data_IF_388289210019
#
_entry.id   IF_388289210019
#
_cell.length_a   1.000
_cell.length_b   1.000
_cell.length_c   1.000
_cell.angle_alpha   90.00
_cell.angle_beta   90.00
_cell.angle_gamma   90.00
#
_symmetry.space_group_name_H-M   'P 1'
#
loop_
_entity.id
_entity.type
_entity.pdbx_description
1 polymer ?
#
# COMPACT_ATOMS: atom_id res chain seq x y z
N UNK A 1 16.92 -15.55 -4.56
CA UNK A 1 15.82 -16.38 -5.23
C UNK A 1 14.34 -15.83 -5.48
N UNK A 2 13.95 -16.52 -6.68
CA UNK A 2 13.14 -15.80 -7.41
C UNK A 2 12.04 -16.03 -6.73
N UNK A 3 11.76 -17.71 -6.34
CA UNK A 3 10.37 -18.01 -5.75
C UNK A 3 9.86 -17.57 -4.40
N UNK A 4 11.14 -16.62 -3.70
CA UNK A 4 10.73 -16.02 -3.07
C UNK A 4 9.92 -14.63 -2.70
N UNK A 5 9.62 -14.50 -4.11
CA UNK A 5 9.43 -13.07 -4.76
C UNK A 5 7.68 -13.20 -5.02
N UNK A 6 6.86 -13.00 -4.61
CA UNK A 6 5.66 -13.28 -5.68
C UNK A 6 5.60 -12.34 -6.73
N UNK A 7 5.47 -13.24 -7.53
CA UNK A 7 4.92 -12.88 -8.81
C UNK A 7 3.70 -11.92 -9.24
N UNK A 8 3.77 -10.91 -10.06
CA UNK A 8 2.62 -9.74 -9.86
C UNK A 8 1.22 -10.41 -9.68
N UNK A 9 0.84 -11.36 -10.41
CA UNK A 9 -0.89 -11.93 -10.07
C UNK A 9 -0.69 -12.67 -8.72
N UNK A 10 0.72 -13.22 -8.01
CA UNK A 10 0.18 -13.40 -6.29
C UNK A 10 -0.06 -12.11 -5.54
N UNK A 11 1.06 -10.98 -5.67
CA UNK A 11 0.95 -9.77 -5.44
C UNK A 11 -0.52 -9.50 -5.28
N UNK A 12 -1.30 -9.86 -6.65
CA UNK A 12 -2.65 -8.91 -6.74
C UNK A 12 -3.54 -9.40 -6.00
N UNK A 13 -3.41 -10.42 -5.79
CA UNK A 13 -4.45 -11.62 -5.13
C UNK A 13 -4.19 -11.39 -3.74
N UNK A 14 -3.02 -11.03 -3.38
CA UNK A 14 -2.74 -10.58 -1.71
C UNK A 14 -3.36 -9.37 -1.48
N UNK A 15 -3.10 -8.75 -2.48
CA UNK A 15 -3.66 -7.14 -2.04
C UNK A 15 -5.71 -6.97 -2.30
N UNK A 16 -6.04 -8.29 -3.21
CA UNK A 16 -7.13 -8.24 -3.37
C UNK A 16 -7.98 -8.96 -1.60
N UNK A 17 -7.09 -9.74 -1.23
CA UNK A 17 -7.47 -10.06 0.18
C UNK A 17 -7.37 -9.09 1.45
N UNK A 18 -6.27 -8.59 0.96
CA UNK A 18 -5.57 -7.41 2.76
C UNK A 18 -7.28 -6.01 2.36
N UNK A 19 -7.39 -6.02 1.21
CA UNK A 19 -8.73 -5.03 1.01
C UNK A 19 -10.03 -5.41 1.49
N UNK A 20 -10.30 -6.38 1.01
CA UNK A 20 -11.54 -7.33 1.79
C UNK A 20 -11.18 -6.95 3.31
N UNK A 21 -10.04 -7.53 3.61
CA UNK A 21 -9.93 -7.72 5.21
C UNK A 21 -9.94 -5.83 5.69
N UNK A 22 -9.37 -4.91 5.03
CA UNK A 22 -9.02 -3.68 5.44
C UNK A 22 -10.64 -3.14 5.86
N UNK A 23 -11.45 -3.12 4.51
CA UNK A 23 -12.87 -2.41 4.87
C UNK A 23 -13.85 -3.34 5.31
N UNK A 24 -13.32 -4.81 6.04
CA UNK A 24 -14.54 -5.36 6.85
C UNK A 24 -14.26 -4.89 8.30
N UNK A 25 -12.74 -4.61 8.31
CA UNK A 25 -12.03 -4.53 9.95
C UNK A 25 -12.51 -2.71 10.06
N UNK A 26 -12.72 -1.94 9.31
CA UNK A 26 -12.99 -0.59 9.62
C UNK A 26 -14.32 -0.40 9.55
N UNK A 27 -14.54 0.66 10.78
CA UNK A 27 -15.85 0.62 11.85
C UNK A 27 -16.39 1.82 10.75
N UNK A 28 -16.68 1.53 9.58
CA UNK A 28 -17.30 2.58 8.23
C UNK A 28 -19.22 2.20 8.21
N UNK A 29 -19.42 3.26 8.56
CA UNK A 29 -20.56 2.97 9.11
C UNK A 29 -21.55 3.05 6.99
N UNK A 30 -21.00 3.60 6.29
CA UNK A 30 -21.31 3.32 4.95
C UNK A 30 -20.35 2.71 4.24
N UNK A 31 -20.69 1.26 3.69
CA UNK A 31 -19.57 0.61 3.09
C UNK A 31 -20.03 1.02 1.64
N UNK A 32 -19.77 2.22 1.10
CA UNK A 32 -19.73 2.58 -0.34
C UNK A 32 -19.47 1.96 -1.62
N UNK A 33 -19.44 1.84 -2.75
CA UNK A 33 -18.65 1.44 -3.58
C UNK A 33 -17.33 2.25 -3.79
N UNK A 34 -17.52 3.75 -3.67
CA UNK A 34 -16.53 4.49 -3.81
C UNK A 34 -15.27 4.55 -2.57
N UNK A 35 -16.19 4.16 -1.28
CA UNK A 35 -15.35 3.87 -0.22
C UNK A 35 -14.28 2.02 -0.33
N UNK A 36 -14.90 1.66 -0.85
CA UNK A 36 -14.24 0.03 -1.24
C UNK A 36 -12.86 0.66 -2.70
N UNK A 37 -13.31 1.43 -3.50
CA UNK A 37 -12.63 2.02 -4.66
C UNK A 37 -10.79 2.35 -4.36
N UNK A 38 -11.33 3.95 -3.56
CA UNK A 38 -10.06 4.56 -2.26
C UNK A 38 -9.04 3.08 -1.58
N UNK A 39 -10.15 2.30 -1.19
CA UNK A 39 -9.02 1.37 -0.28
C UNK A 39 -8.19 0.38 -1.49
N UNK A 40 -9.00 0.17 -2.00
CA UNK A 40 -8.17 -0.67 -3.28
C UNK A 40 -7.32 -0.32 -4.12
N UNK A 41 -7.45 1.25 -4.00
CA UNK A 41 -6.40 1.83 -4.95
C UNK A 41 -5.43 2.40 -4.49
N UNK A 42 -5.82 2.46 -2.76
CA UNK A 42 -4.62 2.67 -1.55
C UNK A 42 -3.35 1.47 -1.42
N UNK A 43 -4.13 0.36 -1.71
CA UNK A 43 -3.60 -0.34 -1.00
C UNK A 43 -2.56 -1.13 -2.23
N UNK A 44 -3.48 -0.99 -3.80
CA UNK A 44 -2.35 -1.24 -4.66
C UNK A 44 -1.52 -0.51 -4.48
N UNK A 45 -1.09 0.73 -4.34
CA UNK A 45 -0.71 1.75 -4.99
C UNK A 45 0.68 1.51 -3.95
N UNK A 46 0.20 1.52 -2.28
CA UNK A 46 1.17 1.62 -1.48
C UNK A 46 2.26 -0.10 -1.39
N UNK A 47 1.38 -0.81 -1.75
CA UNK A 47 1.97 -2.25 -1.46
C UNK A 47 2.81 -2.04 -3.05
N UNK A 48 2.74 -1.88 -3.94
CA UNK A 48 3.45 -1.62 -5.28
C UNK A 48 4.91 -1.18 -4.96
N UNK A 49 4.32 0.43 -4.27
CA UNK A 49 6.05 1.05 -4.15
C UNK A 49 6.97 0.31 -3.25
N UNK A 50 6.10 0.27 -2.14
CA UNK A 50 7.14 -0.93 -1.08
C UNK A 50 7.97 -1.90 -1.72
N UNK A 51 7.06 -2.77 -2.23
CA UNK A 51 7.64 -3.78 -2.73
C UNK A 51 8.62 -3.43 -3.92
N UNK A 52 8.52 -3.05 -4.70
CA UNK A 52 9.80 -2.47 -5.61
C UNK A 52 10.92 -1.53 -4.95
N UNK A 53 10.31 -1.02 -3.81
CA UNK A 53 11.93 -0.28 -3.38
C UNK A 53 12.42 -1.17 -2.60
N UNK A 54 11.69 -2.59 -2.09
CA UNK A 54 12.68 -3.12 -1.38
C UNK A 54 13.10 -4.16 -1.78
N UNK A 55 12.63 -4.59 -2.89
CA UNK A 55 13.26 -6.04 -3.56
C UNK A 55 13.51 -5.63 -5.19
N UNK A 56 12.86 -4.69 -5.74
CA UNK A 56 14.11 -4.13 -6.94
C UNK A 56 14.16 -2.53 -6.84
N UNK A 57 14.70 -2.05 -5.93
CA UNK A 57 15.25 -0.80 -5.89
C UNK A 57 16.31 -0.40 -7.32
N UNK A 58 16.47 -1.03 -8.36
CA UNK A 58 16.97 -0.70 -9.22
C UNK A 58 16.07 -0.21 -10.66
N UNK A 59 15.11 -0.83 -10.55
CA UNK A 59 13.68 -0.45 -11.50
C UNK A 59 12.58 0.37 -10.63
N UNK A 60 13.00 0.81 -9.60
CA UNK A 60 11.80 1.58 -8.66
C UNK A 60 11.33 2.90 -9.78
N UNK A 61 10.26 2.98 -9.99
CA UNK A 61 9.83 4.50 -10.77
C UNK A 61 9.83 5.38 -9.88
N UNK A 62 9.85 6.97 -10.54
CA UNK A 62 9.54 7.82 -9.64
C UNK A 62 8.38 8.21 -8.72
N UNK A 63 7.45 7.57 -9.45
CA UNK A 63 5.84 7.46 -8.92
C UNK A 63 6.04 6.69 -7.77
N UNK A 64 6.65 5.56 -7.69
CA UNK A 64 7.31 4.63 -6.42
C UNK A 64 7.76 5.46 -5.06
N UNK A 65 9.06 6.02 -5.73
CA UNK A 65 9.15 6.68 -4.77
C UNK A 65 9.19 8.04 -3.79
N UNK A 66 7.78 8.62 -5.11
CA UNK A 66 6.95 9.78 -4.13
C UNK A 66 5.89 9.05 -3.59
N UNK A 67 5.58 8.04 -3.72
CA UNK A 67 4.11 7.37 -2.82
C UNK A 67 4.94 6.94 -1.53
N UNK A 68 6.18 6.50 -1.90
CA UNK A 68 6.88 6.04 -0.24
C UNK A 68 7.30 7.24 0.68
N UNK A 69 7.73 8.29 0.05
CA UNK A 69 7.75 9.29 1.01
C UNK A 69 6.28 9.71 1.38
N UNK A 70 5.33 9.46 0.89
CA UNK A 70 3.78 9.91 1.85
C UNK A 70 4.35 9.32 3.27
N UNK A 71 4.50 7.98 3.33
CA UNK A 71 3.76 6.86 4.36
C UNK A 71 4.81 8.12 5.80
N UNK A 72 4.05 8.03 6.52
CA UNK A 72 4.36 8.74 8.06
C UNK A 72 6.22 8.20 7.97
N UNK A 73 6.51 8.36 8.73
CA UNK A 73 8.21 7.95 9.58
C UNK A 73 8.31 7.47 10.38
N UNK A 74 7.18 6.66 11.05
CA UNK A 74 7.32 5.69 11.92
C UNK A 74 6.43 4.13 11.37
N UNK A 75 5.94 4.32 10.20
CA UNK A 75 6.35 2.94 9.26
C UNK A 75 7.50 2.76 8.75
N UNK A 76 8.39 3.80 8.06
CA UNK A 76 9.55 3.99 7.31
C UNK A 76 10.63 3.57 7.93
N UNK A 77 10.41 3.69 9.53
CA UNK A 77 11.53 3.40 9.98
C UNK A 77 11.34 1.97 10.70
N UNK A 78 9.83 1.14 10.73
CA UNK A 78 9.56 -0.22 10.13
C UNK A 78 10.45 -1.00 8.76
N UNK A 79 9.78 0.16 7.92
CA UNK A 79 10.25 -0.85 6.60
C UNK A 79 11.77 -0.64 6.11
N UNK A 80 12.59 0.35 6.97
CA UNK A 80 14.00 0.22 7.34
C UNK A 80 14.74 -1.38 6.90
N UNK A 81 14.05 -2.16 8.00
CA UNK A 81 14.65 -3.66 8.69
C UNK A 81 14.84 -4.51 7.81
N UNK A 82 16.10 -5.01 7.03
CA UNK A 82 16.13 -5.27 5.89
C UNK A 82 15.67 -7.16 6.06
N UNK A 83 15.65 -7.50 7.19
CA UNK A 83 15.52 -8.66 8.10
C UNK A 83 13.91 -9.35 7.69
N UNK A 84 12.83 -8.19 7.47
CA UNK A 84 11.65 -8.52 7.23
C UNK A 84 11.47 -9.18 5.63
N UNK A 85 10.29 -9.89 5.61
CA UNK A 85 10.06 -11.06 4.79
C UNK A 85 9.26 -10.14 3.62
N UNK A 86 8.81 -9.97 2.46
CA UNK A 86 8.20 -9.63 1.90
C UNK A 86 6.57 -9.48 1.87
N UNK A 87 5.97 -10.33 3.28
CA UNK A 87 4.86 -10.47 3.83
C UNK A 87 4.69 -9.49 4.66
N UNK A 88 5.71 -9.67 5.50
CA UNK A 88 5.91 -8.46 6.34
C UNK A 88 5.70 -6.98 6.17
N UNK A 89 6.41 -6.97 5.50
CA UNK A 89 6.69 -5.29 4.29
C UNK A 89 5.61 -4.91 4.17
N UNK A 90 4.41 -5.82 3.38
CA UNK A 90 3.10 -5.43 3.02
C UNK A 90 1.89 -5.67 4.43
N UNK A 91 2.62 -6.05 4.95
CA UNK A 91 1.68 -5.85 6.83
C UNK A 91 1.94 -5.03 6.84
N UNK A 92 2.99 -4.06 7.09
CA UNK A 92 3.41 -2.80 7.56
C UNK A 92 2.48 -1.89 6.61
N UNK A 93 2.37 -1.85 5.51
CA UNK A 93 1.47 -1.33 4.96
C UNK A 93 0.50 -1.36 5.15
N UNK A 94 -0.47 -2.55 5.33
CA UNK A 94 -1.95 -2.55 5.32
C UNK A 94 -1.92 -1.98 6.46
N UNK A 95 -1.51 -2.26 8.00
CA UNK A 95 -1.33 -1.70 8.96
C UNK A 95 -1.39 0.13 8.98
N UNK A 96 -0.53 0.12 7.75
CA UNK A 96 -0.72 1.93 8.25
C UNK A 96 -2.60 2.33 7.31
N UNK A 97 -3.04 1.65 6.22
CA UNK A 97 -3.90 1.74 5.61
C UNK A 97 -5.02 1.68 6.05
N UNK A 98 -5.26 0.41 7.07
CA UNK A 98 -6.45 0.42 8.44
C UNK A 98 -6.50 1.23 9.31
N UNK A 99 -5.33 1.96 9.64
CA UNK A 99 -5.34 3.35 10.75
C UNK A 99 -5.91 4.73 10.35
N UNK A 100 -5.98 4.78 8.86
CA UNK A 100 -6.43 6.02 8.28
C UNK A 100 -7.98 6.23 8.54
N UNK A 101 -8.34 7.71 9.48
CA UNK A 101 -9.47 7.81 8.64
C UNK A 101 -10.19 8.37 7.32
N UNK A 102 -11.31 8.36 7.22
CA UNK A 102 -12.14 8.14 5.77
C UNK A 102 -11.35 9.55 5.20
N UNK A 103 -11.46 10.22 5.97
CA UNK A 103 -11.19 11.98 5.52
C UNK A 103 -9.62 11.91 4.81
N UNK A 104 -8.50 11.04 5.22
CA UNK A 104 -7.04 10.97 5.06
C UNK A 104 -6.90 10.11 3.91
N UNK A 105 -7.72 9.11 4.11
CA UNK A 105 -8.05 7.99 2.87
C UNK A 105 -8.41 8.82 1.94
N UNK A 106 -9.29 9.58 1.94
CA UNK A 106 -10.03 10.51 0.38
C UNK A 106 -8.65 11.08 -0.18
N UNK A 107 -7.97 12.24 1.25
CA UNK A 107 -6.93 12.50 0.69
C UNK A 107 -5.90 12.35 0.19
N UNK A 108 -5.41 11.08 0.47
CA UNK A 108 -4.54 10.40 0.01
C UNK A 108 -4.45 9.90 -1.51
N UNK A 109 -6.22 9.24 -2.21
CA UNK A 109 -6.46 8.97 -2.92
C UNK A 109 -6.14 10.01 -3.81
N UNK A 110 -6.40 11.20 -3.18
CA UNK A 110 -6.88 12.24 -4.46
C UNK A 110 -5.37 12.54 -4.81
N UNK A 111 -4.57 12.07 -4.00
CA UNK A 111 -3.16 12.96 -4.35
C UNK A 111 -2.08 11.83 -4.95
N UNK A 112 -2.48 10.51 -4.85
CA UNK A 112 -2.16 9.18 -5.88
C UNK A 112 -2.93 9.24 -7.33
N UNK A 113 -3.81 9.87 -6.96
CA UNK A 113 -4.71 9.37 -8.43
C UNK A 113 -4.34 10.74 -9.27
N UNK A 114 -4.03 12.07 -8.66
CA UNK A 114 -4.01 13.30 -9.97
C UNK A 114 -2.71 13.87 -9.36
N UNK A 115 -2.23 14.19 -8.62
CA UNK A 115 -1.59 15.26 -8.17
C UNK A 115 -0.16 14.46 -8.28
N UNK A 116 0.20 13.62 -8.17
CA UNK A 116 1.73 12.86 -8.29
C UNK A 116 2.07 12.75 -9.69
N UNK A 117 1.12 13.21 -10.77
CA UNK A 117 1.61 13.09 -12.41
C UNK A 117 2.23 14.70 -12.35
N UNK A 118 1.91 15.57 -11.67
CA UNK A 118 2.75 17.08 -11.69
C UNK A 118 3.87 17.11 -10.86
#
# INVERSE_FOLDING_TARGET
LTDKIPSAPVLEKISSISVEYIYQSRQVLEREVAGYEIIEKLTATFCQAVFMIKNNPKFVSTKDKKIYKVLPDSFKLQLINDRLSVYENLRIVIDFISGLTDSNASRLYKIISGNIKN
#
